data_IF_308399471419
#
_entry.id   IF_308399471419
#
_cell.length_a   1.000
_cell.length_b   1.000
_cell.length_c   1.000
_cell.angle_alpha   90.00
_cell.angle_beta   90.00
_cell.angle_gamma   90.00
#
_symmetry.space_group_name_H-M   'P 1'
#
loop_
_entity.id
_entity.type
_entity.pdbx_description
1 polymer ?
#
# COMPACT_ATOMS: atom_id res chain seq x y z
N UNK A 1 -11.81 -19.79 -14.73
CA UNK A 1 -10.34 -18.69 -14.56
C UNK A 1 -11.25 -17.42 -13.59
N UNK A 2 -10.42 -17.28 -12.65
CA UNK A 2 -10.64 -16.64 -11.71
C UNK A 2 -9.13 -15.33 -12.09
N UNK A 3 -9.42 -14.49 -12.76
CA UNK A 3 -9.07 -12.39 -12.95
C UNK A 3 -8.52 -11.85 -12.14
N UNK A 4 -7.06 -11.96 -11.04
CA UNK A 4 -7.08 -10.99 -9.81
C UNK A 4 -7.16 -9.95 -10.44
N UNK A 5 -7.64 -9.20 -11.28
CA UNK A 5 -7.28 -7.21 -11.65
C UNK A 5 -7.97 -6.77 -10.33
N UNK A 6 -7.24 -6.02 -9.66
CA UNK A 6 -7.82 -5.00 -8.65
C UNK A 6 -9.00 -4.54 -9.76
N UNK A 7 -10.20 -4.21 -8.55
CA UNK A 7 -10.96 -3.67 -9.36
C UNK A 7 -11.03 -2.45 -9.70
N UNK A 8 -11.66 -1.93 -10.76
CA UNK A 8 -11.01 -0.33 -11.00
C UNK A 8 -10.84 0.89 -9.79
N UNK A 9 -12.15 0.97 -9.66
CA UNK A 9 -13.12 1.50 -8.42
C UNK A 9 -11.58 1.40 -7.07
N UNK A 10 -10.92 0.24 -6.75
CA UNK A 10 -9.64 0.27 -5.95
C UNK A 10 -8.77 1.10 -6.48
N UNK A 11 -8.64 1.00 -7.84
CA UNK A 11 -7.23 1.89 -8.60
C UNK A 11 -7.76 3.64 -8.69
N UNK A 12 -8.80 3.78 -8.76
CA UNK A 12 -9.46 5.18 -8.39
C UNK A 12 -8.90 5.43 -7.36
N UNK A 13 -9.17 4.84 -6.19
CA UNK A 13 -9.27 5.12 -4.90
C UNK A 13 -7.86 5.35 -4.09
N UNK A 14 -6.93 4.59 -4.67
CA UNK A 14 -5.35 4.46 -4.61
C UNK A 14 -5.21 6.06 -5.59
N UNK A 15 -5.41 5.73 -6.72
CA UNK A 15 -4.76 7.64 -7.36
C UNK A 15 -5.39 8.76 -6.99
N UNK A 16 -6.73 8.65 -6.30
CA UNK A 16 -6.97 9.65 -5.43
C UNK A 16 -6.56 9.90 -4.19
N UNK A 17 -5.53 9.28 -3.62
CA UNK A 17 -4.91 8.80 -2.12
C UNK A 17 -3.56 9.79 -2.20
N UNK A 18 -3.04 9.10 -2.97
CA UNK A 18 -1.89 9.23 -3.71
C UNK A 18 -1.50 11.06 -3.88
N UNK A 19 -2.52 11.45 -4.75
CA UNK A 19 -2.75 12.71 -5.74
C UNK A 19 -2.79 13.68 -4.44
N UNK A 20 -3.72 13.30 -3.67
CA UNK A 20 -4.18 14.02 -2.68
C UNK A 20 -2.95 14.26 -1.33
N UNK A 21 -1.87 13.32 -1.22
CA UNK A 21 -1.04 13.40 -0.53
C UNK A 21 0.11 13.89 -0.60
N UNK A 22 0.35 14.38 -2.35
CA UNK A 22 1.63 14.97 -3.03
C UNK A 22 1.04 16.20 -2.83
N UNK A 23 -0.18 16.47 -3.33
CA UNK A 23 -0.60 17.76 -3.07
C UNK A 23 -0.29 18.51 -1.74
N UNK A 24 0.09 17.83 -0.71
CA UNK A 24 -0.01 18.58 0.92
C UNK A 24 1.49 18.55 1.18
N UNK A 25 2.02 19.88 1.55
CA UNK A 25 3.11 19.80 2.06
C UNK A 25 3.32 18.95 3.13
N UNK A 26 2.47 18.62 4.13
CA UNK A 26 1.84 17.67 5.12
C UNK A 26 1.30 16.69 5.35
N UNK A 27 1.68 15.61 5.31
CA UNK A 27 0.80 14.36 5.95
C UNK A 27 1.39 13.43 7.26
N UNK A 28 0.63 13.32 7.68
CA UNK A 28 0.07 12.48 8.90
C UNK A 28 1.09 11.00 8.80
N UNK A 29 1.69 10.44 10.08
CA UNK A 29 2.09 9.16 9.97
C UNK A 29 1.35 8.33 9.97
N UNK A 30 -0.18 8.57 10.05
CA UNK A 30 -1.29 7.29 10.30
C UNK A 30 -1.06 7.53 8.71
N UNK A 31 -1.40 8.38 8.22
CA UNK A 31 -1.90 8.36 6.22
C UNK A 31 -0.48 7.88 6.08
N UNK A 32 0.81 8.05 6.29
CA UNK A 32 1.64 6.89 5.34
C UNK A 32 1.30 6.16 5.73
N UNK A 33 1.07 5.71 6.98
CA UNK A 33 0.96 3.93 7.29
C UNK A 33 -0.22 3.57 6.37
N UNK A 34 -1.09 3.95 6.26
CA UNK A 34 -2.32 3.66 5.46
C UNK A 34 -1.98 3.70 3.69
N UNK A 35 -1.52 4.86 3.26
CA UNK A 35 -0.81 4.52 1.98
C UNK A 35 -0.16 3.50 1.55
N UNK A 36 1.01 2.95 3.08
CA UNK A 36 1.56 1.47 2.67
C UNK A 36 1.02 0.64 2.53
N UNK A 37 -0.16 0.58 4.00
CA UNK A 37 -1.08 -0.72 3.87
C UNK A 37 -2.20 -0.86 2.16
N UNK A 38 -2.29 0.29 2.04
CA UNK A 38 -3.42 0.15 0.54
C UNK A 38 -2.35 0.20 -0.57
N UNK A 39 -1.22 -0.04 -0.51
CA UNK A 39 -0.08 -0.54 -1.91
C UNK A 39 -0.25 -1.66 -1.49
N UNK A 40 0.54 -1.94 -0.28
CA UNK A 40 0.86 -3.24 -0.24
C UNK A 40 -0.05 -4.69 -0.06
N UNK A 41 -1.48 -3.96 0.12
CA UNK A 41 -2.78 -5.06 0.25
C UNK A 41 -2.93 -5.05 -1.46
N UNK A 42 -2.53 -4.12 -2.12
CA UNK A 42 -3.58 -3.92 -3.78
C UNK A 42 -2.39 -4.81 -4.59
N UNK A 43 -0.94 -4.51 -4.29
CA UNK A 43 0.30 -4.74 -4.92
C UNK A 43 0.72 -6.18 -5.17
N UNK A 44 0.10 -7.35 -4.26
CA UNK A 44 0.58 -8.57 -3.81
C UNK A 44 0.75 -9.42 -5.42
N UNK A 45 0.41 -9.20 -6.42
CA UNK A 45 0.25 -9.74 -7.65
C UNK A 45 0.51 -9.52 -8.93
N UNK A 46 0.95 -7.93 -8.91
CA UNK A 46 1.70 -6.90 -9.80
C UNK A 46 2.99 -6.52 -9.82
N UNK A 47 3.53 -6.78 -10.31
CA UNK A 47 5.20 -6.37 -10.06
C UNK A 47 5.60 -6.13 -8.77
N UNK A 48 7.43 -5.99 -9.23
CA UNK A 48 8.41 -6.62 -8.24
C UNK A 48 8.49 -6.02 -6.80
N UNK A 49 7.50 -6.45 -5.88
CA UNK A 49 7.83 -6.56 -4.44
C UNK A 49 8.11 -5.69 -4.03
N UNK A 50 8.90 -5.50 -2.42
CA UNK A 50 9.08 -4.41 -1.91
C UNK A 50 9.38 -3.03 -1.99
N UNK A 51 9.99 -2.77 -3.53
CA UNK A 51 10.56 -1.56 -3.97
C UNK A 51 10.08 -0.57 -4.13
N UNK A 52 8.63 -0.62 -4.43
CA UNK A 52 7.49 0.81 -4.85
C UNK A 52 7.05 0.95 -3.48
N UNK A 53 6.83 0.46 -1.84
CA UNK A 53 6.23 1.27 -1.09
C UNK A 53 7.45 1.68 0.26
N UNK A 54 8.60 1.50 -0.50
CA UNK A 54 10.30 1.21 0.49
C UNK A 54 10.04 2.68 1.04
N UNK A 55 10.62 3.94 0.35
CA UNK A 55 10.89 5.06 0.57
C UNK A 55 9.46 5.55 1.48
N UNK A 56 8.38 5.18 1.23
CA UNK A 56 7.40 5.72 2.45
C UNK A 56 7.35 4.57 3.89
N UNK A 57 7.99 3.58 3.48
CA UNK A 57 8.25 2.48 5.03
C UNK A 57 9.09 3.22 5.20
N UNK A 58 10.39 3.59 4.95
CA UNK A 58 11.52 4.02 5.57
C UNK A 58 11.24 5.34 6.25
N UNK A 59 10.52 6.19 5.74
CA UNK A 59 9.79 7.65 6.27
C UNK A 59 9.10 7.64 7.34
N UNK A 60 8.45 6.51 7.56
CA UNK A 60 7.46 6.44 8.76
C UNK A 60 8.21 5.27 9.92
N UNK A 61 9.36 4.48 9.25
CA UNK A 61 10.19 3.62 10.06
C UNK A 61 11.12 4.45 11.24
N UNK A 62 11.55 5.85 10.11
CA UNK A 62 12.77 7.13 10.72
C UNK A 62 11.90 7.79 11.60
N UNK A 63 10.89 8.13 11.52
CA UNK A 63 9.91 8.84 12.52
C UNK A 63 9.38 8.44 13.33
N UNK A 64 8.82 7.09 13.71
CA UNK A 64 8.47 6.24 14.70
C UNK A 64 9.67 6.23 15.73
N UNK A 65 10.84 6.22 15.14
CA UNK A 65 11.94 5.66 15.93
C UNK A 65 12.73 6.88 16.76
N UNK A 66 12.22 8.48 16.37
CA UNK A 66 12.58 9.61 16.37
C UNK A 66 11.63 10.36 17.87
N UNK A 67 10.34 9.25 18.46
CA UNK A 67 8.94 9.50 19.12
C UNK A 67 7.76 10.10 18.80
N UNK A 68 8.36 10.33 17.21
CA UNK A 68 6.97 10.54 16.98
C UNK A 68 5.78 9.69 17.17
N UNK A 69 4.45 10.10 17.39
CA UNK A 69 3.01 9.75 17.04
C UNK A 69 2.39 9.41 15.88
N UNK A 70 1.67 8.76 15.81
CA UNK A 70 0.59 8.62 14.52
C UNK A 70 -0.19 9.49 14.20
N UNK A 71 -0.26 10.90 15.11
CA UNK A 71 -0.59 11.99 14.90
C UNK A 71 -0.19 13.00 14.23
N UNK A 72 1.20 13.03 14.42
CA UNK A 72 2.38 13.91 13.69
C UNK A 72 2.05 13.79 12.74
N UNK A 73 2.09 15.54 11.85
CA UNK A 73 2.23 15.99 10.68
C UNK A 73 3.90 15.62 10.12
N UNK A 74 4.68 15.62 9.07
CA UNK A 74 5.20 15.38 8.53
C UNK A 74 6.14 15.69 6.94
N UNK A 75 6.63 16.06 6.64
CA UNK A 75 6.89 16.53 5.26
C UNK A 75 7.09 14.84 4.54
N UNK A 76 6.74 14.55 3.49
CA UNK A 76 7.28 13.92 2.84
C UNK A 76 9.10 14.54 2.03
N UNK A 77 9.39 12.77 2.33
CA UNK A 77 11.15 12.92 1.64
C UNK A 77 11.17 13.16 -0.02
N UNK A 78 12.14 13.35 -0.59
CA UNK A 78 12.42 13.49 -1.93
C UNK A 78 11.58 12.16 -2.35
N UNK A 79 12.51 10.62 -1.94
CA UNK A 79 12.11 9.71 -2.27
C UNK A 79 10.54 9.25 -2.12
N UNK A 80 10.19 9.52 -1.18
CA UNK A 80 8.95 9.41 -0.80
C UNK A 80 7.70 10.17 -1.90
N UNK A 81 8.56 11.44 -2.35
CA UNK A 81 7.54 11.72 -3.35
C UNK A 81 7.63 11.39 -4.72
N UNK A 82 8.98 10.97 -5.26
CA UNK A 82 9.14 10.24 -6.13
C UNK A 82 8.45 8.72 -6.44
N UNK A 83 8.94 8.11 -5.10
CA UNK A 83 7.36 6.86 -5.02
C UNK A 83 6.09 7.28 -5.19
N UNK A 84 5.49 8.03 -4.84
CA UNK A 84 4.46 8.48 -4.97
C UNK A 84 4.08 9.23 -6.56
N UNK A 85 5.17 10.23 -7.41
CA UNK A 85 4.60 10.39 -8.74
C UNK A 85 5.10 9.24 -9.35
N UNK A 86 5.58 8.03 -9.37
CA UNK A 86 5.89 6.72 -10.28
C UNK A 86 4.48 5.97 -10.21
N UNK A 87 3.75 6.25 -8.75
CA UNK A 87 2.34 5.54 -8.74
C UNK A 87 1.69 5.77 -9.34
N UNK A 88 1.43 7.59 -9.25
CA UNK A 88 0.66 8.16 -10.44
C UNK A 88 0.50 8.07 -11.52
N UNK A 89 1.81 7.94 -12.55
CA UNK A 89 1.74 7.39 -13.82
C UNK A 89 2.17 6.15 -14.07
N UNK A 90 2.07 4.95 -12.96
CA UNK A 90 2.11 3.90 -13.44
C UNK A 90 0.73 2.88 -13.04
N UNK A 91 0.05 3.52 -12.21
CA UNK A 91 -1.17 2.50 -11.99
C UNK A 91 -2.28 2.56 -12.86
N UNK A 92 -2.80 3.30 -14.03
CA UNK A 92 -3.04 3.28 -14.91
C UNK A 92 -2.84 1.79 -15.63
N UNK A 93 -1.11 1.79 -16.17
CA UNK A 93 -0.56 0.83 -16.97
C UNK A 93 -0.94 -0.10 -16.60
N UNK A 94 -0.44 -0.35 -15.02
CA UNK A 94 -1.19 -1.28 -14.45
C UNK A 94 -2.21 -2.20 -14.55
N UNK A 95 -3.56 -1.18 -14.58
CA UNK A 95 -4.81 -1.81 -14.72
C UNK A 95 -5.28 -2.55 -16.27
N UNK A 96 -4.42 -2.12 -16.89
CA UNK A 96 -4.07 -2.02 -18.33
C UNK A 96 -3.75 -3.64 -19.11
N UNK A 97 -2.17 -3.78 -18.30
CA UNK A 97 -1.16 -5.11 -18.27
C UNK A 97 -1.96 -6.01 -17.82
N UNK A 98 -3.19 -6.09 -16.62
CA UNK A 98 -3.70 -7.05 -16.20
C UNK A 98 -4.77 -8.00 -17.68
N UNK A 99 -4.48 -7.15 -18.82
CA UNK A 99 -5.71 -7.69 -19.68
C UNK A 99 -4.83 -8.62 -21.12
N UNK A 100 -3.73 -8.30 -20.94
CA UNK A 100 -2.53 -9.05 -21.68
C UNK A 100 -1.39 -9.79 -21.55
N UNK A 101 -0.99 -9.82 -20.09
CA UNK A 101 -0.21 -10.61 -19.42
C UNK A 101 -0.65 -12.10 -18.98
N UNK A 102 0.05 -12.97 -20.09
CA UNK A 102 0.28 -14.52 -19.89
C UNK A 102 -0.31 -14.92 -18.07
N UNK A 103 -1.09 -15.92 -18.73
CA UNK A 103 -1.35 -17.26 -17.76
C UNK A 103 -0.29 -17.81 -16.70
N UNK A 104 0.10 -18.36 -15.55
CA UNK A 104 -0.73 -19.36 -15.11
C UNK A 104 -1.43 -19.92 -14.20
N UNK A 105 -2.17 -20.97 -14.21
CA UNK A 105 -3.06 -20.90 -12.98
C UNK A 105 -2.67 -21.12 -11.74
N UNK A 106 -3.39 -20.68 -10.34
CA UNK A 106 -3.09 -20.44 -9.20
C UNK A 106 -4.31 -19.73 -8.86
N UNK A 107 -5.11 -19.96 -8.12
CA UNK A 107 -6.21 -19.30 -7.56
C UNK A 107 -6.03 -19.94 -6.05
N UNK A 108 -5.12 -19.40 -4.98
CA UNK A 108 -5.29 -19.31 -3.50
C UNK A 108 -5.72 -18.04 -2.97
N UNK A 109 -7.31 -18.21 -3.34
CA UNK A 109 -7.87 -17.16 -2.59
C UNK A 109 -7.78 -17.60 -0.85
N UNK A 110 -7.38 -16.12 0.01
CA UNK A 110 -6.68 -15.87 1.23
C UNK A 110 -8.39 -14.53 1.68
N UNK A 111 -9.50 -15.14 1.60
CA UNK A 111 -10.25 -14.57 2.34
C UNK A 111 -10.13 -14.57 4.09
N UNK A 112 -9.57 -13.22 3.79
CA UNK A 112 -9.22 -12.58 5.27
C UNK A 112 -10.71 -11.85 5.33
N UNK A 113 -11.49 -12.23 5.87
CA UNK A 113 -12.64 -11.71 6.89
C UNK A 113 -11.98 -10.81 7.87
N UNK A 114 -12.79 -9.63 8.26
CA UNK A 114 -12.56 -8.72 9.11
C UNK A 114 -12.51 -9.15 10.72
N UNK A 115 -12.19 -10.21 11.19
CA UNK A 115 -11.91 -10.52 12.55
C UNK A 115 -10.37 -11.02 12.95
N UNK A 116 -10.54 -9.18 13.21
CA UNK A 116 -9.74 -9.63 14.39
C UNK A 116 -10.06 -9.70 16.05
N UNK A 117 -9.28 -10.83 16.58
CA UNK A 117 -8.81 -11.17 18.08
C UNK A 117 -7.98 -12.17 18.40
N UNK A 118 -6.88 -11.33 19.23
CA UNK A 118 -5.92 -12.15 19.17
C UNK A 118 -5.88 -13.49 20.03
N UNK A 119 -5.50 -14.49 19.53
CA UNK A 119 -5.26 -15.63 20.25
C UNK A 119 -4.28 -15.86 21.54
N UNK A 120 -4.91 -15.34 22.50
CA UNK A 120 -3.51 -15.73 23.94
C UNK A 120 -3.91 -16.95 23.94
N UNK A 121 -2.82 -17.99 23.87
CA UNK A 121 -3.18 -19.22 24.30
C UNK A 121 -2.64 -18.97 25.83
N UNK A 122 -3.57 -19.30 26.71
CA UNK A 122 -2.67 -19.35 28.41
C UNK A 122 -2.60 -20.65 28.66
N UNK A 123 -1.45 -21.26 29.04
CA UNK A 123 -1.39 -22.64 29.79
C UNK A 123 -2.00 -22.50 30.74
N UNK A 124 -2.52 -23.83 30.87
CA UNK A 124 -3.31 -24.46 32.03
C UNK A 124 -2.26 -25.80 32.56
N UNK A 125 -1.97 -25.63 33.58
CA UNK A 125 -1.90 -26.37 34.58
C UNK A 125 -1.38 -28.09 34.89
#
# INVERSE_FOLDING_TARGET
SATLSLPSWRMVKIYHELRRSLARQQISLRRIAHLVGLLSSSIREIFPGPLHYRALQRLKAAHLRRGFSYANMISLSEEAQEEIRWWLSHIKALNGRAIFGSAPDLIIESDLNRSGWGARCGDFS
#
